data_IF_689207595597
#
_entry.id   IF_689207595597
#
_cell.length_a   1.000
_cell.length_b   1.000
_cell.length_c   1.000
_cell.angle_alpha   90.00
_cell.angle_beta   90.00
_cell.angle_gamma   90.00
#
_symmetry.space_group_name_H-M   'P 1'
#
loop_
_entity.id
_entity.type
_entity.pdbx_description
1 polymer ?
#
# COMPACT_ATOMS: atom_id res chain seq x y z
N UNK A 1 -13.78 22.66 -14.94
CA UNK A 1 -13.38 20.86 -14.00
C UNK A 1 -12.15 21.07 -13.46
N UNK A 2 -12.45 20.85 -12.32
CA UNK A 2 -10.78 21.05 -11.93
C UNK A 2 -10.23 19.69 -12.03
N UNK A 3 -9.01 19.94 -12.68
CA UNK A 3 -7.98 18.06 -13.08
C UNK A 3 -8.17 17.59 -11.65
N UNK A 4 -8.52 16.19 -11.93
CA UNK A 4 -8.40 15.28 -10.55
C UNK A 4 -6.85 15.10 -10.37
N UNK A 5 -5.87 15.82 -9.66
CA UNK A 5 -4.37 15.82 -9.44
C UNK A 5 -4.66 14.19 -8.93
N UNK A 6 -3.98 13.51 -9.05
CA UNK A 6 -3.79 11.94 -8.31
C UNK A 6 -2.65 12.92 -6.93
N UNK A 7 -3.14 11.69 -6.00
CA UNK A 7 -2.84 12.56 -4.45
C UNK A 7 -1.46 11.68 -4.83
N UNK A 8 -0.12 12.08 -4.86
CA UNK A 8 1.33 11.33 -5.23
C UNK A 8 1.74 10.73 -3.89
N UNK A 9 2.08 9.70 -4.28
CA UNK A 9 2.61 9.08 -2.78
C UNK A 9 4.15 8.98 -2.45
N UNK A 10 4.80 9.82 -3.50
CA UNK A 10 5.99 10.12 -3.72
C UNK A 10 6.52 10.71 -2.07
N UNK A 11 7.30 10.06 -1.72
CA UNK A 11 7.72 10.36 -0.36
C UNK A 11 7.18 9.60 0.53
N UNK A 12 5.79 8.52 1.18
CA UNK A 12 5.68 8.02 1.42
C UNK A 12 7.06 6.86 2.35
N UNK A 13 7.12 6.26 3.05
CA UNK A 13 8.10 4.73 3.21
C UNK A 13 6.72 4.15 3.29
N UNK A 14 7.84 2.78 2.29
CA UNK A 14 6.86 1.58 2.41
C UNK A 14 6.33 1.21 3.78
N UNK A 15 6.52 1.12 5.13
CA UNK A 15 5.67 1.11 5.91
C UNK A 15 4.42 1.97 5.80
N UNK A 16 4.82 3.10 5.84
CA UNK A 16 3.21 3.87 5.74
C UNK A 16 2.30 3.92 4.66
N UNK A 17 2.87 3.48 3.57
CA UNK A 17 1.82 2.99 2.21
C UNK A 17 1.32 1.71 2.86
N UNK A 18 1.89 0.62 3.70
CA UNK A 18 0.97 -0.63 3.98
C UNK A 18 0.55 -0.26 4.84
N UNK A 19 0.72 0.78 5.89
CA UNK A 19 -0.64 1.11 6.82
C UNK A 19 -1.79 1.69 6.36
N UNK A 20 -1.63 2.31 5.09
CA UNK A 20 -2.70 3.32 4.66
C UNK A 20 -3.43 2.18 3.77
N UNK A 21 -2.91 1.48 2.78
CA UNK A 21 -3.58 0.08 2.08
C UNK A 21 -4.16 -0.73 3.07
N UNK A 22 -3.59 -1.07 4.49
CA UNK A 22 -4.46 -1.90 4.94
C UNK A 22 -5.27 -1.27 6.07
N UNK A 23 -5.64 0.44 6.01
CA UNK A 23 -6.49 1.16 6.77
C UNK A 23 -7.95 1.06 5.22
N UNK A 24 -7.50 0.75 4.13
CA UNK A 24 -8.75 1.20 2.88
C UNK A 24 -8.84 -0.72 2.75
N UNK A 25 -8.45 -1.39 2.93
CA UNK A 25 -8.63 -3.07 2.64
C UNK A 25 -9.82 -3.14 4.24
N UNK A 26 -9.71 -3.00 5.01
CA UNK A 26 -10.27 -2.93 6.76
C UNK A 26 -11.74 -2.53 5.79
N UNK A 27 -12.04 -1.18 5.24
CA UNK A 27 -12.91 -0.07 4.74
C UNK A 27 -13.59 -0.95 3.86
N UNK A 28 -12.89 -1.88 3.09
CA UNK A 28 -13.68 -2.26 1.47
C UNK A 28 -14.93 -2.79 1.61
N UNK A 29 -15.99 -2.28 0.55
CA UNK A 29 -17.30 -2.59 0.66
C UNK A 29 -17.03 -4.14 -0.43
N UNK A 30 -16.59 -4.00 -1.01
CA UNK A 30 -16.26 -5.17 -1.95
C UNK A 30 -15.19 -6.31 -1.82
N UNK A 31 -15.19 -7.59 -1.83
CA UNK A 31 -14.80 -8.85 -1.48
C UNK A 31 -13.77 -8.54 -2.47
N UNK A 32 -13.65 -8.20 -4.04
CA UNK A 32 -12.39 -8.78 -4.87
C UNK A 32 -12.06 -7.38 -4.73
N UNK A 33 -12.00 -6.27 -4.19
CA UNK A 33 -11.14 -4.91 -3.65
C UNK A 33 -10.44 -5.05 -2.44
N UNK A 34 -10.76 -5.17 -1.50
CA UNK A 34 -10.32 -6.06 -0.46
C UNK A 34 -8.94 -7.16 -0.93
N UNK A 35 -9.39 -8.40 -1.96
CA UNK A 35 -8.52 -9.36 -2.02
C UNK A 35 -6.91 -8.37 -3.03
N UNK A 36 -7.45 -7.63 -3.70
CA UNK A 36 -6.39 -6.88 -4.69
C UNK A 36 -5.51 -6.54 -3.49
N UNK A 37 -5.81 -5.31 -2.32
CA UNK A 37 -4.94 -4.85 -1.90
C UNK A 37 -4.90 -5.62 -0.61
N UNK A 38 -5.26 -6.36 -0.20
CA UNK A 38 -4.73 -7.90 0.90
C UNK A 38 -3.44 -8.35 -0.43
N UNK A 39 -3.72 -8.73 -1.12
CA UNK A 39 -2.54 -9.29 -2.04
C UNK A 39 -1.01 -8.35 -2.44
N UNK A 40 -1.25 -6.80 -2.81
CA UNK A 40 -0.61 -5.59 -2.82
C UNK A 40 0.20 -5.67 -1.28
N UNK A 41 -0.60 -5.37 -0.36
CA UNK A 41 0.00 -5.45 1.07
C UNK A 41 0.85 -6.05 1.43
N UNK A 42 0.80 -7.80 1.19
CA UNK A 42 1.58 -9.08 1.41
C UNK A 42 2.98 -8.55 0.41
N UNK A 43 2.66 -7.52 -0.40
CA UNK A 43 3.93 -7.95 -1.94
C UNK A 43 5.17 -6.62 -1.09
N UNK A 44 4.11 -5.67 -0.73
CA UNK A 44 5.19 -4.64 0.06
C UNK A 44 5.79 -4.65 0.90
N UNK A 45 5.27 -6.22 2.13
CA UNK A 45 5.56 -6.43 3.00
C UNK A 45 7.63 -7.36 2.61
N UNK A 46 6.58 -8.12 1.93
CA UNK A 46 7.91 -8.94 1.18
C UNK A 46 9.67 -7.97 0.81
N UNK A 47 8.76 -7.03 0.07
CA UNK A 47 9.94 -6.03 -0.33
C UNK A 47 10.22 -4.90 0.87
N UNK A 48 9.94 -4.71 1.44
CA UNK A 48 10.15 -4.42 3.03
C UNK A 48 11.62 -5.25 3.28
N UNK A 49 11.14 -6.78 3.97
CA UNK A 49 12.11 -7.09 4.64
C UNK A 49 13.11 -7.67 3.60
N UNK A 50 12.84 -7.51 2.49
CA UNK A 50 14.23 -7.70 1.32
C UNK A 50 15.05 -6.40 1.51
N UNK A 51 14.51 -5.50 1.29
CA UNK A 51 14.58 -4.08 1.50
C UNK A 51 16.05 -4.10 2.79
N UNK A 52 15.15 -4.35 4.11
CA UNK A 52 16.29 -3.95 5.31
C UNK A 52 17.20 -5.37 5.46
N UNK A 53 17.05 -6.01 4.70
CA UNK A 53 17.81 -7.62 4.72
C UNK A 53 19.44 -6.95 3.68
N UNK A 54 19.23 -6.17 2.69
CA UNK A 54 20.06 -5.82 1.99
C UNK A 54 20.79 -4.49 2.39
N UNK A 55 20.00 -3.78 3.05
CA UNK A 55 20.54 -2.44 3.55
C UNK A 55 21.28 -2.51 4.93
N UNK A 56 21.16 -3.73 5.51
CA UNK A 56 22.19 -3.70 6.99
C UNK A 56 23.15 -4.29 6.83
#
# INVERSE_FOLDING_TARGET
>A
MEEYKEPSHRNMTISQVINKLSEIADSAEYCEIEGILCRAIVMLKDYKDLDEYINR
#
